data_IF_605705316661
#
_entry.id   IF_605705316661
#
_cell.length_a   1.000
_cell.length_b   1.000
_cell.length_c   1.000
_cell.angle_alpha   90.00
_cell.angle_beta   90.00
_cell.angle_gamma   90.00
#
_symmetry.space_group_name_H-M   'P 1'
#
loop_
_entity.id
_entity.type
_entity.pdbx_description
1 polymer ?
#
# COMPACT_ATOMS: atom_id res chain seq x y z
N UNK A 1 15.70 17.91 1.13
CA UNK A 1 15.65 16.66 1.51
C UNK A 1 13.81 16.14 2.15
N UNK A 2 13.39 15.58 1.78
CA UNK A 2 12.06 15.28 1.69
C UNK A 2 11.44 15.54 3.06
N UNK A 3 10.41 15.92 3.94
CA UNK A 3 9.92 15.43 4.53
C UNK A 3 8.87 14.25 3.97
N UNK A 4 9.72 12.97 4.49
CA UNK A 4 9.12 12.45 3.92
C UNK A 4 7.45 11.09 4.72
N UNK A 5 7.40 11.99 5.90
CA UNK A 5 7.33 11.37 7.06
C UNK A 5 5.72 12.32 7.75
N UNK A 6 4.64 11.79 7.32
CA UNK A 6 3.38 12.32 8.16
C UNK A 6 2.92 11.78 9.31
N UNK A 7 2.46 12.67 10.04
CA UNK A 7 1.88 11.94 11.24
C UNK A 7 2.50 11.87 12.50
N UNK A 8 1.68 11.71 13.51
CA UNK A 8 2.64 11.39 14.73
C UNK A 8 2.17 10.30 15.67
N UNK A 9 0.98 9.62 15.94
CA UNK A 9 0.27 8.61 16.41
C UNK A 9 0.21 7.18 15.63
N UNK A 10 -0.24 7.81 14.59
CA UNK A 10 -0.38 7.24 12.66
C UNK A 10 0.12 7.68 12.00
N UNK A 11 1.26 7.23 11.58
CA UNK A 11 2.57 7.79 11.24
C UNK A 11 2.71 7.03 9.64
N UNK A 12 2.85 7.93 8.44
CA UNK A 12 3.12 7.07 7.41
C UNK A 12 4.78 7.73 7.12
N UNK A 13 5.43 7.06 6.58
CA UNK A 13 6.75 7.33 6.32
C UNK A 13 7.09 6.60 4.71
N UNK A 14 7.30 7.28 3.81
CA UNK A 14 7.15 7.17 2.42
C UNK A 14 8.99 6.85 2.06
N UNK A 15 9.29 6.22 0.62
CA UNK A 15 9.96 5.68 0.45
C UNK A 15 10.03 5.22 -1.14
N UNK A 16 11.33 5.62 -1.99
CA UNK A 16 11.24 4.55 -3.32
C UNK A 16 11.18 6.07 -3.97
N UNK A 17 11.90 5.41 -5.66
CA UNK A 17 12.08 6.36 -7.15
C UNK A 17 10.84 5.73 -8.35
N UNK A 18 10.18 6.57 -8.57
CA UNK A 18 9.84 6.42 -9.53
C UNK A 18 10.09 5.61 -10.76
N UNK A 19 11.74 5.46 -11.34
CA UNK A 19 12.04 3.95 -11.86
C UNK A 19 13.05 3.45 -11.17
N UNK A 20 12.91 3.60 -9.45
CA UNK A 20 13.17 2.79 -8.70
C UNK A 20 12.44 1.17 -8.84
N UNK A 21 13.62 -0.16 -8.48
CA UNK A 21 12.82 -1.36 -8.21
C UNK A 21 11.71 -1.36 -7.52
N UNK A 22 11.63 -0.69 -6.67
CA UNK A 22 10.09 -0.70 -5.93
C UNK A 22 9.46 1.02 -4.98
N UNK A 23 8.38 1.40 -5.16
CA UNK A 23 7.77 2.26 -4.40
C UNK A 23 7.28 2.18 -2.79
N UNK A 24 7.18 2.54 -1.81
CA UNK A 24 6.88 1.96 -0.79
C UNK A 24 6.70 2.77 0.41
N UNK A 25 5.73 2.37 1.35
CA UNK A 25 6.22 3.01 2.71
C UNK A 25 5.74 2.10 3.96
N UNK A 26 5.81 2.99 5.42
CA UNK A 26 6.14 2.15 6.33
C UNK A 26 5.08 3.00 7.34
N UNK A 27 4.28 2.20 7.97
CA UNK A 27 2.87 2.61 8.99
C UNK A 27 3.07 2.27 9.75
N UNK A 28 2.90 3.07 10.85
CA UNK A 28 3.19 2.62 12.34
C UNK A 28 1.64 3.37 12.81
N UNK A 29 1.37 2.78 14.00
CA UNK A 29 0.74 3.27 14.93
C UNK A 29 -0.58 2.51 15.20
N UNK A 30 -0.97 1.27 13.93
CA UNK A 30 -2.21 0.68 13.50
C UNK A 30 -2.33 -0.36 14.94
N UNK A 31 -3.33 -0.34 15.27
CA UNK A 31 -4.08 -0.81 16.17
C UNK A 31 -4.29 -2.68 16.28
N UNK A 32 -3.48 -3.24 17.08
CA UNK A 32 -3.32 -4.84 16.47
C UNK A 32 -4.55 -5.53 16.76
N UNK A 33 -4.54 -6.61 15.87
CA UNK A 33 -5.75 -7.41 15.68
C UNK A 33 -6.82 -6.63 14.58
N UNK A 34 -6.35 -5.85 13.92
CA UNK A 34 -6.80 -5.51 12.80
C UNK A 34 -7.01 -6.53 11.44
N UNK A 35 -7.73 -6.97 10.81
CA UNK A 35 -8.06 -7.65 9.72
C UNK A 35 -7.00 -7.27 8.40
N UNK A 36 -6.18 -7.30 8.07
CA UNK A 36 -5.58 -6.28 6.92
C UNK A 36 -4.75 -7.88 5.66
N UNK A 37 -5.57 -7.46 4.52
CA UNK A 37 -4.84 -8.01 3.36
C UNK A 37 -4.70 -7.23 2.16
N UNK A 38 -3.52 -7.66 1.01
CA UNK A 38 -2.91 -7.22 -0.15
C UNK A 38 -4.37 -6.70 -0.62
N UNK A 39 -5.49 -7.12 -0.77
CA UNK A 39 -6.43 -7.38 -1.11
C UNK A 39 -7.30 -5.76 -1.02
N UNK A 40 -7.43 -5.83 -0.02
CA UNK A 40 -8.27 -4.28 0.86
C UNK A 40 -7.25 -3.20 0.69
N UNK A 41 -6.09 -2.92 -0.13
CA UNK A 41 -5.18 -2.43 -0.44
C UNK A 41 -5.31 -2.44 -1.80
N UNK A 42 -5.30 -3.07 -2.53
CA UNK A 42 -4.89 -3.11 -4.01
C UNK A 42 -6.12 -2.38 -4.52
N UNK A 43 -7.47 -2.78 -4.11
CA UNK A 43 -8.80 -2.13 -4.62
C UNK A 43 -8.71 -0.81 -4.94
N UNK A 44 -7.95 0.17 -3.59
CA UNK A 44 -7.39 1.74 -3.57
C UNK A 44 -6.22 1.88 -4.85
N UNK A 45 -5.69 0.99 -5.01
CA UNK A 45 -4.49 1.14 -6.34
C UNK A 45 -5.09 1.37 -7.30
N UNK A 46 -5.49 -0.08 -7.57
CA UNK A 46 -6.69 0.01 -9.17
C UNK A 46 -7.73 1.15 -9.77
N UNK A 47 -8.00 1.79 -8.60
CA UNK A 47 -9.18 2.69 -8.67
C UNK A 47 -7.79 4.54 -9.24
N UNK A 48 -6.56 4.66 -9.12
CA UNK A 48 -5.59 5.00 -8.93
C UNK A 48 -5.15 4.95 -10.55
N UNK A 49 -4.77 3.89 -11.30
CA UNK A 49 -4.67 3.34 -12.52
C UNK A 49 -4.78 4.28 -13.92
N UNK A 50 -4.15 4.87 -14.25
CA UNK A 50 -4.58 5.21 -15.67
C UNK A 50 -4.96 4.28 -16.69
N UNK A 51 -5.58 4.47 -17.49
CA UNK A 51 -5.93 3.90 -18.64
C UNK A 51 -7.63 3.09 -17.78
N UNK A 52 -8.71 3.61 -16.98
CA UNK A 52 -10.24 3.25 -16.55
C UNK A 52 -10.91 4.38 -17.55
N UNK A 53 -10.39 5.31 -18.62
CA UNK A 53 -11.07 5.94 -19.71
C UNK A 53 -10.28 5.99 -20.79
N UNK A 54 -11.08 6.17 -22.09
CA UNK A 54 -10.42 6.52 -23.60
C UNK A 54 -9.57 7.87 -23.46
N UNK A 55 -9.51 8.58 -22.26
CA UNK A 55 -8.88 9.96 -22.43
C UNK A 55 -7.60 9.54 -21.60
N UNK A 56 -7.40 8.67 -21.11
CA UNK A 56 -5.88 8.33 -20.20
C UNK A 56 -5.22 7.47 -20.84
N UNK A 57 -3.49 7.65 -20.67
CA UNK A 57 -2.74 6.88 -21.45
C UNK A 57 -3.07 5.39 -21.22
N UNK A 58 -2.50 4.64 -21.97
CA UNK A 58 -2.26 3.30 -22.46
C UNK A 58 -2.03 2.63 -21.69
N UNK A 59 -1.02 2.98 -20.84
CA UNK A 59 0.02 1.92 -19.68
C UNK A 59 -0.47 1.41 -18.78
N UNK A 60 -0.44 -0.16 -18.67
CA UNK A 60 -0.98 -1.00 -17.54
C UNK A 60 0.22 -0.78 -16.75
N UNK A 61 0.11 -0.08 -16.12
CA UNK A 61 1.02 -0.34 -14.62
C UNK A 61 0.55 -1.68 -14.19
N UNK A 62 1.31 -2.52 -13.59
CA UNK A 62 0.68 -4.08 -13.05
C UNK A 62 1.08 -3.89 -11.50
N UNK A 63 0.72 -2.67 -10.90
CA UNK A 63 1.09 -2.25 -9.53
C UNK A 63 0.15 -3.01 -8.38
N UNK A 64 1.77 -3.60 -7.84
CA UNK A 64 0.75 -4.90 -7.05
C UNK A 64 1.26 -4.43 -5.53
N UNK A 65 0.10 -4.50 -4.94
CA UNK A 65 0.64 -4.21 -3.21
C UNK A 65 1.77 -5.47 -2.65
N UNK A 66 2.02 -5.56 -1.86
CA UNK A 66 2.88 -6.56 -0.75
C UNK A 66 2.77 -6.41 0.90
N UNK A 67 2.23 -6.55 1.47
CA UNK A 67 2.61 -6.76 2.95
C UNK A 67 3.93 -7.32 3.34
N UNK A 68 5.16 -6.47 3.38
CA UNK A 68 6.29 -6.85 3.90
C UNK A 68 6.46 -7.29 5.29
N UNK A 69 5.38 -6.90 6.19
CA UNK A 69 5.43 -6.84 7.62
C UNK A 69 4.37 -6.20 8.49
N UNK A 70 3.98 -6.48 9.89
CA UNK A 70 2.81 -6.10 10.57
C UNK A 70 1.49 -6.36 10.19
N UNK A 71 1.38 -7.66 9.12
CA UNK A 71 0.10 -9.08 9.36
C UNK A 71 0.59 -10.24 9.65
N UNK A 72 -0.47 -10.88 10.69
CA UNK A 72 0.03 -12.20 10.61
C UNK A 72 -1.55 -12.98 10.90
N UNK A 73 -1.45 -13.74 10.07
CA UNK A 73 -2.78 -14.48 9.97
C UNK A 73 -2.86 -15.30 11.06
N UNK A 74 -3.98 -15.37 11.46
CA UNK A 74 -3.99 -16.28 12.92
C UNK A 74 -4.86 -17.35 12.70
N UNK A 75 -4.11 -18.58 12.82
CA UNK A 75 -4.38 -19.93 12.58
C UNK A 75 -5.84 -20.50 13.05
N UNK A 76 -6.48 -19.85 13.93
CA UNK A 76 -7.78 -20.52 14.44
C UNK A 76 -8.88 -19.55 14.08
N UNK A 77 -8.67 -17.99 13.43
CA UNK A 77 -9.43 -17.42 13.16
C UNK A 77 -9.31 -17.70 11.45
N UNK A 78 -8.72 -17.58 10.61
CA UNK A 78 -8.60 -17.95 9.60
C UNK A 78 -8.22 -16.33 8.35
N UNK A 79 -8.54 -15.34 9.04
CA UNK A 79 -8.25 -14.81 9.16
C UNK A 79 -7.09 -13.46 9.27
N UNK A 80 -6.18 -13.06 7.73
CA UNK A 80 -5.23 -12.35 8.25
C UNK A 80 -5.21 -11.11 8.72
#
# INVERSE_FOLDING_TARGET
MSHNTFGHLFRVTTWGESHGAAIGCVVDGVPPRLPLSENDLQVWLDKRRPAQSRFTTQRKEADKVQILSGVYKDPDTGKP
#
